data_IF_710215014045
#
_entry.id   IF_710215014045
#
_cell.length_a   1.000
_cell.length_b   1.000
_cell.length_c   1.000
_cell.angle_alpha   90.00
_cell.angle_beta   90.00
_cell.angle_gamma   90.00
#
_symmetry.space_group_name_H-M   'P 1'
#
loop_
_entity.id
_entity.type
_entity.pdbx_description
1 polymer ?
#
# COMPACT_ATOMS: atom_id res chain seq x y z
N UNK A 1 -28.06 17.21 -4.66
CA UNK A 1 -27.84 15.91 -3.59
C UNK A 1 -26.87 15.08 -4.23
N UNK A 2 -26.55 15.36 -5.75
CA UNK A 2 -25.10 14.86 -5.46
C UNK A 2 -23.95 14.98 -5.07
N UNK A 3 -23.71 16.35 -4.32
CA UNK A 3 -22.70 16.64 -3.30
C UNK A 3 -22.73 15.69 -2.19
N UNK A 4 -23.73 15.55 -1.63
CA UNK A 4 -24.18 14.81 -0.35
C UNK A 4 -23.21 13.50 -0.59
N UNK A 5 -23.56 12.47 -1.55
CA UNK A 5 -23.00 11.19 -2.17
C UNK A 5 -21.51 11.10 -2.20
N UNK A 6 -21.09 12.57 -2.52
CA UNK A 6 -19.87 12.57 -2.73
C UNK A 6 -18.76 12.84 -1.33
N UNK A 7 -19.61 13.60 -0.67
CA UNK A 7 -18.93 13.54 0.76
C UNK A 7 -19.24 12.05 1.54
N UNK A 8 -20.61 11.45 1.38
CA UNK A 8 -20.83 10.54 1.64
C UNK A 8 -19.50 9.04 1.30
N UNK A 9 -18.95 9.41 -0.03
CA UNK A 9 -18.21 8.75 -0.45
C UNK A 9 -16.57 8.85 0.11
N UNK A 10 -16.04 10.05 0.30
CA UNK A 10 -15.38 10.77 1.11
C UNK A 10 -14.85 9.95 2.57
N UNK A 11 -15.99 9.80 3.25
CA UNK A 11 -16.47 9.56 5.17
C UNK A 11 -15.82 7.95 4.88
N UNK A 12 -16.47 7.69 4.14
CA UNK A 12 -16.43 5.77 3.84
C UNK A 12 -14.96 5.67 3.53
N UNK A 13 -14.22 6.38 2.32
CA UNK A 13 -12.91 6.28 2.24
C UNK A 13 -11.94 6.71 3.20
N UNK A 14 -12.26 7.56 4.21
CA UNK A 14 -11.65 7.90 5.54
C UNK A 14 -11.75 6.72 6.32
N UNK A 15 -13.34 6.21 6.30
CA UNK A 15 -13.25 5.41 7.95
C UNK A 15 -12.59 4.14 7.14
N UNK A 16 -12.42 3.80 5.94
CA UNK A 16 -11.96 2.39 5.06
C UNK A 16 -10.35 2.49 5.60
N UNK A 17 -9.66 4.02 5.68
CA UNK A 17 -8.45 3.76 5.73
C UNK A 17 -7.99 3.86 7.25
N UNK A 18 -9.11 4.43 8.14
CA UNK A 18 -8.19 4.66 9.37
C UNK A 18 -8.44 3.03 10.51
N UNK A 19 -9.35 2.62 9.29
CA UNK A 19 -9.95 0.83 9.93
C UNK A 19 -8.64 -0.03 9.40
N UNK A 20 -8.09 0.35 8.51
CA UNK A 20 -6.46 -0.45 7.80
C UNK A 20 -7.16 -1.27 6.91
N UNK A 21 -8.48 -1.29 6.31
CA UNK A 21 -9.00 -1.70 5.40
C UNK A 21 -8.14 -1.76 3.93
N UNK A 22 -7.52 -0.76 4.18
CA UNK A 22 -6.40 0.06 2.86
C UNK A 22 -4.95 -0.57 3.19
N UNK A 23 -4.88 -0.99 4.37
CA UNK A 23 -3.21 -1.01 4.88
C UNK A 23 -3.17 -2.29 4.11
N UNK A 24 -2.05 -2.00 2.89
CA UNK A 24 -1.05 -3.02 2.52
C UNK A 24 -0.52 -3.46 3.66
N UNK A 25 -1.02 -5.19 3.45
CA UNK A 25 -0.33 -5.94 4.36
C UNK A 25 1.17 -6.76 3.78
N UNK A 26 1.21 -6.76 2.38
CA UNK A 26 2.37 -7.26 1.47
C UNK A 26 3.08 -6.21 1.55
N UNK A 27 4.80 -6.38 2.03
CA UNK A 27 5.44 -5.51 1.72
C UNK A 27 5.55 -5.09 0.03
N UNK A 28 5.21 -4.68 -0.32
CA UNK A 28 5.16 -4.58 -1.95
C UNK A 28 6.10 -3.18 -2.76
N UNK A 29 6.93 -3.56 -1.92
CA UNK A 29 8.34 -2.71 -2.22
C UNK A 29 9.79 -3.82 -1.65
N UNK A 30 9.58 -4.67 -2.14
CA UNK A 30 11.05 -5.61 -2.10
C UNK A 30 12.02 -4.79 -3.62
N UNK A 31 12.46 -3.33 -3.10
CA UNK A 31 12.97 -2.67 -3.92
C UNK A 31 14.38 -3.25 -3.01
N UNK A 32 15.09 -4.09 -3.46
CA UNK A 32 16.50 -4.16 -2.99
C UNK A 32 17.30 -3.39 -3.85
N UNK A 33 17.85 -2.28 -2.89
CA UNK A 33 18.82 -1.43 -3.87
C UNK A 33 19.58 -2.56 -4.34
N UNK A 34 19.98 -2.45 -5.75
CA UNK A 34 20.66 -3.16 -6.68
C UNK A 34 22.36 -2.70 -6.47
N UNK A 35 22.89 -3.06 -5.34
CA UNK A 35 24.45 -2.48 -5.48
C UNK A 35 25.07 -2.65 -6.16
N UNK A 36 25.36 -2.14 -7.45
CA UNK A 36 26.08 -2.30 -8.72
C UNK A 36 25.92 -3.28 -9.79
N UNK A 37 24.28 -3.37 -9.70
CA UNK A 37 23.78 -4.15 -10.86
C UNK A 37 23.90 -5.53 -10.89
N UNK A 38 24.69 -6.02 -9.23
CA UNK A 38 24.22 -7.25 -9.16
C UNK A 38 23.01 -8.17 -8.23
N UNK A 39 22.40 -8.50 -8.62
CA UNK A 39 20.95 -9.26 -7.98
C UNK A 39 22.30 -9.88 -6.63
N UNK A 40 21.14 -9.72 -5.04
CA UNK A 40 21.27 -10.22 -4.44
C UNK A 40 21.36 -11.84 -4.18
N UNK A 41 22.14 -12.63 -4.33
CA UNK A 41 22.14 -14.24 -4.44
C UNK A 41 22.08 -14.37 -2.80
N UNK A 42 20.65 -14.63 -2.01
CA UNK A 42 20.81 -14.98 -0.58
C UNK A 42 20.89 -16.71 -1.34
N UNK A 43 22.09 -16.73 -0.53
CA UNK A 43 22.87 -17.90 -0.74
C UNK A 43 22.30 -18.49 0.93
N UNK A 44 20.67 -19.42 1.02
CA UNK A 44 20.49 -20.17 1.68
C UNK A 44 21.40 -21.59 1.79
N UNK A 45 22.35 -21.74 3.22
CA UNK A 45 22.70 -22.72 3.56
C UNK A 45 22.35 -23.77 4.56
#
# INVERSE_FOLDING_TARGET
>A
MEFLFFLLFLALLVAASAAGLTADSRDSADWKPTEDGRRWQSRTS
#
